data_IF_825149650545
#
_entry.id   IF_825149650545
#
_cell.length_a   1.000
_cell.length_b   1.000
_cell.length_c   1.000
_cell.angle_alpha   90.00
_cell.angle_beta   90.00
_cell.angle_gamma   90.00
#
_symmetry.space_group_name_H-M   'P 1'
#
loop_
_entity.id
_entity.type
_entity.pdbx_description
1 polymer ?
#
# COMPACT_ATOMS: atom_id res chain seq x y z
N UNK A 1 -6.55 12.13 -0.30
CA UNK A 1 -7.34 12.73 -1.48
C UNK A 1 -8.80 11.49 -1.58
N UNK A 2 -9.90 12.46 -1.91
CA UNK A 2 -11.25 11.52 -1.42
C UNK A 2 -11.32 10.49 -2.40
N UNK A 3 -10.87 10.66 -3.70
CA UNK A 3 -11.03 9.97 -4.92
C UNK A 3 -10.43 8.37 -4.25
N UNK A 4 -9.41 8.38 -4.19
CA UNK A 4 -8.56 7.18 -3.77
C UNK A 4 -9.22 6.58 -2.47
N UNK A 5 -10.17 7.25 -1.35
CA UNK A 5 -10.68 6.81 -0.29
C UNK A 5 -11.94 5.36 -1.09
N UNK A 6 -12.71 6.99 -1.72
CA UNK A 6 -14.12 6.02 -2.24
C UNK A 6 -13.24 4.79 -3.48
N UNK A 7 -12.62 5.13 -3.87
CA UNK A 7 -11.96 3.41 -4.94
C UNK A 7 -11.43 2.43 -3.72
N UNK A 8 -11.00 2.63 -2.50
CA UNK A 8 -10.77 1.24 -2.07
C UNK A 8 -11.96 1.29 -1.30
N UNK A 9 -12.74 2.12 -0.63
CA UNK A 9 -14.02 1.57 -0.08
C UNK A 9 -15.19 1.01 -1.01
N UNK A 10 -14.85 0.97 -2.24
CA UNK A 10 -15.50 0.01 -3.49
C UNK A 10 -15.01 -1.27 -3.42
N UNK A 11 -14.17 -1.97 -3.01
CA UNK A 11 -13.44 -2.58 -3.22
C UNK A 11 -12.81 -3.66 -2.10
N UNK A 12 -12.61 -3.14 -0.90
CA UNK A 12 -12.35 -3.46 0.30
C UNK A 12 -13.11 -3.18 1.39
N UNK A 13 -12.53 -3.38 2.36
CA UNK A 13 -13.00 -3.59 3.90
C UNK A 13 -11.79 -3.23 5.42
N UNK A 14 -12.20 -3.23 6.03
CA UNK A 14 -11.59 -2.18 6.81
C UNK A 14 -10.42 -1.69 6.78
N UNK A 15 -10.89 -0.21 6.10
CA UNK A 15 -10.19 0.63 5.39
C UNK A 15 -10.03 1.80 6.07
N UNK A 16 -8.97 1.83 5.98
CA UNK A 16 -7.88 3.12 7.19
C UNK A 16 -6.93 4.17 6.66
N UNK A 17 -6.42 5.22 7.14
CA UNK A 17 -5.50 5.43 6.30
C UNK A 17 -4.68 5.80 7.05
N UNK A 18 -3.40 5.82 6.56
CA UNK A 18 -1.92 5.91 7.56
C UNK A 18 -1.25 6.42 6.82
N UNK A 19 -0.17 7.42 7.64
CA UNK A 19 0.80 7.41 6.88
C UNK A 19 2.55 7.71 7.36
N UNK A 20 3.57 8.26 7.41
CA UNK A 20 5.02 7.97 7.57
C UNK A 20 5.81 8.95 7.20
N UNK A 21 6.82 9.65 7.67
CA UNK A 21 7.67 10.19 7.41
C UNK A 21 8.92 9.92 6.19
N UNK A 22 9.74 10.49 5.69
CA UNK A 22 10.49 10.45 4.64
C UNK A 22 11.70 9.32 5.41
N UNK A 23 11.83 7.96 4.17
CA UNK A 23 13.10 7.29 4.91
C UNK A 23 12.26 6.28 5.63
N UNK A 24 11.12 6.44 6.02
CA UNK A 24 10.72 5.07 7.09
C UNK A 24 10.91 3.66 5.91
N UNK A 25 11.29 2.99 6.77
CA UNK A 25 11.67 1.59 6.37
C UNK A 25 10.69 0.40 6.83
N UNK A 26 10.06 -0.20 6.48
CA UNK A 26 9.26 -1.85 6.89
C UNK A 26 9.75 -2.99 6.94
N UNK A 27 10.12 -3.51 7.83
CA UNK A 27 10.88 -4.92 7.51
C UNK A 27 10.16 -6.11 6.57
N UNK A 28 10.73 -6.94 5.99
CA UNK A 28 9.88 -7.89 5.15
C UNK A 28 8.79 -8.83 6.08
N UNK A 29 7.53 -8.78 6.07
CA UNK A 29 6.29 -9.33 6.36
C UNK A 29 5.42 -9.57 5.45
N UNK A 30 4.48 -10.22 5.81
CA UNK A 30 3.42 -11.08 4.92
C UNK A 30 1.93 -10.38 5.51
N UNK A 31 0.82 -10.50 5.15
CA UNK A 31 -0.36 -10.63 5.31
C UNK A 31 -1.22 -11.72 5.20
N UNK A 32 -2.29 -12.73 6.33
CA UNK A 32 -2.81 -13.97 5.85
C UNK A 32 -4.60 -13.68 4.91
N UNK A 33 -4.20 -11.96 4.60
CA UNK A 33 -5.74 -12.06 3.80
C UNK A 33 -4.58 -10.81 2.27
N UNK A 34 -5.64 -10.61 1.28
CA UNK A 34 -5.77 -9.83 -0.12
C UNK A 34 -5.92 -8.45 0.66
N UNK A 35 -4.46 -7.76 0.33
CA UNK A 35 -4.58 -6.10 0.77
C UNK A 35 -4.70 -5.21 -0.52
N UNK A 36 -5.58 -4.47 -0.21
CA UNK A 36 -5.64 -3.37 -1.18
C UNK A 36 -4.80 -2.28 -0.98
N UNK A 37 -4.20 -0.98 -1.54
CA UNK A 37 -3.50 -0.07 -1.22
C UNK A 37 -3.56 0.96 -2.21
N UNK A 38 -4.14 2.05 -1.65
CA UNK A 38 -3.37 3.38 -2.80
C UNK A 38 -2.59 4.37 -2.03
N UNK A 39 -2.06 4.89 -2.89
CA UNK A 39 -1.11 6.18 -2.59
C UNK A 39 -2.30 7.07 -2.66
N UNK A 40 -2.01 7.86 -1.66
CA UNK A 40 -3.04 9.62 -1.66
C UNK A 40 -1.84 11.02 -1.82
N UNK A 41 -0.76 10.37 -1.18
CA UNK A 41 0.24 11.63 -1.43
C UNK A 41 1.77 11.01 -1.10
N UNK A 42 2.52 11.55 -1.74
CA UNK A 42 4.05 11.00 -1.10
C UNK A 42 4.44 10.08 -2.21
N UNK A 43 5.05 9.34 -1.78
CA UNK A 43 5.47 8.33 -2.74
C UNK A 43 6.18 7.08 -1.67
N UNK A 44 6.41 5.83 -1.99
CA UNK A 44 6.63 4.40 -1.16
C UNK A 44 6.87 3.62 -2.52
N UNK A 45 7.95 2.81 -2.06
CA UNK A 45 8.71 1.62 -2.88
C UNK A 45 8.03 0.12 -2.37
N UNK A 46 7.77 -0.65 -2.87
CA UNK A 46 6.91 -1.77 -2.17
C UNK A 46 8.11 -2.82 -2.45
N UNK A 47 8.72 -4.04 -1.95
CA UNK A 47 10.11 -4.72 -2.48
C UNK A 47 9.58 -6.22 -2.02
N UNK A 48 8.58 -6.47 -2.92
CA UNK A 48 8.14 -8.24 -3.13
C UNK A 48 9.12 -8.90 -3.36
N UNK A 49 9.17 -10.21 -2.26
CA UNK A 49 10.63 -10.66 -2.12
C UNK A 49 10.40 -12.22 -3.31
N UNK A 50 11.55 -11.73 -4.17
CA UNK A 50 12.17 -12.81 -5.59
C UNK A 50 11.08 -11.69 -6.54
N UNK A 51 10.96 -10.31 -6.51
CA UNK A 51 10.58 -9.54 -7.36
C UNK A 51 10.96 -8.29 -7.67
N UNK A 52 11.52 -7.75 -8.74
CA UNK A 52 11.19 -6.27 -8.31
C UNK A 52 10.76 -5.10 -8.00
N UNK A 53 11.48 -4.47 -7.76
CA UNK A 53 10.81 -3.15 -6.94
C UNK A 53 9.20 -2.60 -7.19
N UNK A 54 8.51 -2.29 -6.39
CA UNK A 54 7.43 -1.41 -7.06
C UNK A 54 7.43 0.29 -6.90
N UNK A 55 7.70 1.33 -7.72
CA UNK A 55 7.56 2.48 -6.87
C UNK A 55 6.02 2.95 -7.33
N UNK A 56 5.39 3.54 -6.20
CA UNK A 56 4.08 3.71 -6.48
C UNK A 56 3.85 5.43 -5.52
N UNK A 57 3.01 6.16 -6.61
CA UNK A 57 2.53 7.79 -6.37
C UNK A 57 1.79 7.94 -5.91
N UNK A 58 1.45 9.32 -5.94
CA UNK A 58 -0.61 9.34 -5.36
C UNK A 58 -1.07 9.23 -6.89
N UNK A 59 -2.05 8.38 -6.42
CA UNK A 59 -2.80 7.60 -7.36
C UNK A 59 -2.71 6.25 -7.96
N UNK A 60 -1.82 5.69 -7.56
CA UNK A 60 -1.48 4.29 -7.89
C UNK A 60 -1.76 3.73 -6.75
N UNK A 61 -2.12 2.27 -7.22
CA UNK A 61 -2.76 1.19 -6.54
C UNK A 61 -2.13 -0.19 -6.59
N UNK A 62 -1.65 -0.81 -5.82
CA UNK A 62 -1.39 -2.03 -5.19
C UNK A 62 -2.72 -3.02 -4.91
N UNK A 63 -2.31 -3.98 -5.48
CA UNK A 63 -2.67 -5.53 -5.39
C UNK A 63 -1.84 -6.56 -4.46
N UNK A 64 -2.28 -6.76 -3.30
CA UNK A 64 -1.20 -7.88 -2.24
C UNK A 64 -1.61 -9.21 -2.31
N UNK A 65 -1.36 -10.19 -3.05
CA UNK A 65 -2.44 -11.54 -2.41
C UNK A 65 -1.98 -12.37 -1.33
N UNK A 66 -2.55 -12.49 -0.76
CA UNK A 66 -2.24 -13.34 1.08
C UNK A 66 -1.11 -14.21 0.87
N UNK A 67 -0.39 -13.67 1.60
CA UNK A 67 0.96 -14.42 2.23
C UNK A 67 2.19 -14.17 0.92
N UNK A 68 1.99 -12.58 0.23
CA UNK A 68 3.32 -11.59 -0.46
C UNK A 68 4.42 -11.55 0.57
N UNK A 69 5.12 -11.91 0.85
CA UNK A 69 6.36 -11.52 1.81
C UNK A 69 6.73 -9.85 1.01
N UNK A 70 6.91 -8.94 1.52
CA UNK A 70 7.42 -7.84 0.96
C UNK A 70 7.58 -6.39 2.06
N UNK A 71 8.89 -5.68 1.94
CA UNK A 71 9.08 -4.77 2.72
C UNK A 71 8.55 -3.35 2.08
N UNK A 72 9.12 -2.59 2.08
CA UNK A 72 9.03 -1.33 1.70
C UNK A 72 10.05 0.13 2.25
N UNK A 73 9.46 1.31 1.62
CA UNK A 73 10.54 2.50 2.03
C UNK A 73 9.80 3.55 1.52
N UNK A 74 9.39 4.31 2.16
CA UNK A 74 8.73 5.53 2.28
C UNK A 74 9.73 6.28 1.62
N UNK A 75 9.59 7.30 0.54
CA UNK A 75 10.39 8.43 -0.48
C UNK A 75 10.41 9.51 0.36
N UNK A 76 11.02 10.76 -0.20
CA UNK A 76 12.00 11.61 0.43
C UNK A 76 10.60 12.56 0.88
N UNK A 77 9.34 12.68 0.28
CA UNK A 77 8.76 13.76 0.83
C UNK A 77 7.46 12.57 1.87
N UNK A 78 7.70 12.08 2.44
CA UNK A 78 7.03 10.72 2.88
C UNK A 78 5.78 10.33 2.32
N UNK A 79 4.97 9.51 2.70
CA UNK A 79 3.88 8.61 2.06
C UNK A 79 2.79 9.04 3.11
N UNK A 80 1.62 9.15 2.09
CA UNK A 80 0.03 9.16 2.60
C UNK A 80 -1.07 7.84 1.82
N UNK A 81 -1.20 6.72 2.87
CA UNK A 81 -1.89 5.77 1.90
C UNK A 81 -3.16 5.49 2.74
N UNK A 82 -3.99 4.88 1.50
CA UNK A 82 -5.28 4.44 2.15
C UNK A 82 -5.53 2.62 2.16
N UNK A 83 -5.60 1.89 3.01
CA UNK A 83 -5.36 0.62 1.68
C UNK A 83 -6.53 -0.56 3.15
N UNK A 84 -6.89 -1.20 2.47
CA UNK A 84 -7.70 -2.35 3.40
C UNK A 84 -7.50 -3.97 2.41
N UNK A 85 -8.74 -4.87 3.39
CA UNK A 85 -8.95 -6.27 2.84
C UNK A 85 -9.87 -6.09 1.80
N UNK A 86 -9.29 -6.92 0.96
CA UNK A 86 -10.01 -6.76 -0.50
C UNK A 86 -11.01 -7.94 -0.42
N UNK A 87 -12.68 -7.26 -1.01
CA UNK A 87 -13.67 -8.20 -0.65
C UNK A 87 -14.13 -9.31 -1.40
N UNK A 88 -13.27 -9.12 -2.63
CA UNK A 88 -13.28 -9.99 -3.71
C UNK A 88 -12.23 -11.29 -3.32
N UNK A 89 -12.25 -11.88 -3.74
CA UNK A 89 -10.98 -13.16 -3.50
C UNK A 89 -10.89 -13.91 -5.53
#
# INVERSE_FOLDING_TARGET
>A
DNSVEAKLRAEADHCYQWSNGPGAAYAVHDHPYRKILYVARGSITFTPTGRPPIEMRAGDRIDLPAGTEHGALVGQDGVVCWEGQAINF
#
